data_IF_487637098123
#
_entry.id   IF_487637098123
#
_cell.length_a   1.000
_cell.length_b   1.000
_cell.length_c   1.000
_cell.angle_alpha   90.00
_cell.angle_beta   90.00
_cell.angle_gamma   90.00
#
_symmetry.space_group_name_H-M   'P 1'
#
loop_
_entity.id
_entity.type
_entity.pdbx_description
1 polymer ?
#
# COMPACT_ATOMS: atom_id res chain seq x y z
N UNK A 1 -1.67 -26.99 -7.99
CA UNK A 1 -2.65 -26.21 -6.74
C UNK A 1 -2.35 -24.87 -6.40
N UNK A 2 -2.64 -24.17 -6.99
CA UNK A 2 -2.00 -22.23 -6.65
C UNK A 2 -2.42 -22.28 -4.99
N UNK A 3 -1.23 -21.86 -4.04
CA UNK A 3 -1.16 -21.08 -2.84
C UNK A 3 -0.44 -19.68 -2.88
N UNK A 4 -0.87 -19.13 -1.60
CA UNK A 4 -0.62 -18.01 -0.85
C UNK A 4 -0.14 -18.23 -0.15
N UNK A 5 1.00 -17.07 0.52
CA UNK A 5 1.44 -16.83 1.98
C UNK A 5 0.78 -15.38 2.14
N UNK A 6 -0.28 -15.89 3.44
CA UNK A 6 -0.34 -14.86 3.94
C UNK A 6 0.04 -15.00 5.70
N UNK A 7 0.58 -13.87 6.09
CA UNK A 7 1.29 -13.54 7.18
C UNK A 7 0.36 -13.06 8.28
N UNK A 8 -0.82 -12.80 7.91
CA UNK A 8 -1.54 -12.04 8.87
C UNK A 8 -3.12 -11.91 8.22
N UNK A 9 -3.99 -11.81 9.12
CA UNK A 9 -5.64 -11.44 8.60
C UNK A 9 -6.33 -10.57 9.51
N UNK A 10 -6.19 -9.20 9.52
CA UNK A 10 -7.03 -8.38 10.20
C UNK A 10 -8.58 -8.18 10.36
N UNK A 11 -9.40 -8.57 10.88
CA UNK A 11 -10.73 -8.30 10.89
C UNK A 11 -11.39 -7.04 11.56
N UNK A 12 -12.07 -6.09 11.16
CA UNK A 12 -12.61 -4.80 11.57
C UNK A 12 -11.49 -3.65 11.03
N UNK A 13 -10.67 -3.29 10.06
CA UNK A 13 -9.59 -2.42 9.96
C UNK A 13 -10.68 -1.48 9.48
N UNK A 14 -10.00 -0.22 9.75
CA UNK A 14 -11.01 1.06 10.22
C UNK A 14 -10.16 2.31 8.87
N UNK A 15 -8.88 2.26 8.93
CA UNK A 15 -8.08 2.69 7.65
C UNK A 15 -7.36 2.43 6.46
N UNK A 16 -7.49 1.21 6.34
CA UNK A 16 -6.81 0.37 4.98
C UNK A 16 -8.01 0.50 3.90
N UNK A 17 -8.71 1.84 3.50
CA UNK A 17 -9.98 1.51 2.66
C UNK A 17 -11.17 2.14 3.39
N UNK A 18 -12.11 1.98 2.57
CA UNK A 18 -13.72 2.81 2.65
C UNK A 18 -14.33 1.63 3.61
N UNK A 19 -15.10 2.10 4.91
CA UNK A 19 -15.87 1.00 5.96
C UNK A 19 -14.88 0.01 6.37
N UNK A 20 -15.97 -0.96 6.88
CA UNK A 20 -15.00 -1.49 7.83
C UNK A 20 -14.35 -2.96 6.80
N UNK A 21 -13.17 -2.88 7.12
CA UNK A 21 -12.00 -3.90 6.26
C UNK A 21 -11.82 -5.23 6.72
N UNK A 22 -11.75 -6.16 5.83
CA UNK A 22 -10.76 -7.49 6.49
C UNK A 22 -9.50 -6.91 5.74
N UNK A 23 -8.55 -7.07 6.13
CA UNK A 23 -6.83 -6.58 5.88
C UNK A 23 -6.50 -7.78 5.92
N UNK A 24 -5.66 -8.04 4.72
CA UNK A 24 -5.05 -9.48 4.40
C UNK A 24 -3.74 -9.16 4.40
N UNK A 25 -2.85 -9.48 5.28
CA UNK A 25 -1.71 -8.95 5.26
C UNK A 25 -0.78 -10.29 4.33
N UNK A 26 -0.37 -10.03 3.20
CA UNK A 26 0.90 -11.00 2.80
C UNK A 26 1.91 -10.98 2.32
N UNK A 27 3.16 -11.95 2.74
CA UNK A 27 4.40 -11.50 2.67
C UNK A 27 5.32 -11.73 1.22
N UNK A 28 6.66 -11.49 1.64
CA UNK A 28 7.19 -11.27 0.36
C UNK A 28 6.98 -9.78 0.05
N UNK A 29 8.01 -9.13 -0.01
CA UNK A 29 8.49 -7.71 -1.18
C UNK A 29 9.58 -7.61 -1.47
N UNK A 30 9.82 -6.99 -2.07
CA UNK A 30 10.92 -6.67 -3.19
C UNK A 30 11.41 -5.68 -2.70
N UNK A 31 10.96 -4.74 -2.16
CA UNK A 31 11.49 -2.89 -1.49
C UNK A 31 11.79 -3.33 0.03
N UNK A 32 13.18 -2.55 0.01
CA UNK A 32 13.70 -2.74 1.73
C UNK A 32 13.30 -0.98 2.06
N UNK A 33 12.48 -0.79 2.56
CA UNK A 33 12.33 0.78 3.03
C UNK A 33 12.80 0.88 4.00
N UNK A 34 13.67 1.89 3.72
CA UNK A 34 14.54 2.19 5.22
C UNK A 34 13.04 2.51 6.74
N UNK A 35 12.40 2.50 5.88
CA UNK A 35 11.32 3.12 7.35
C UNK A 35 10.18 2.12 7.31
N UNK A 36 10.13 1.02 6.96
CA UNK A 36 9.62 -0.45 6.75
C UNK A 36 8.76 -1.02 8.37
N UNK A 37 7.31 -0.92 8.72
CA UNK A 37 7.15 -1.05 10.29
C UNK A 37 6.77 -2.81 10.12
N UNK A 38 6.91 -3.28 9.11
CA UNK A 38 6.81 -4.70 9.19
C UNK A 38 7.65 -5.48 8.67
N UNK A 39 9.19 -5.45 8.65
CA UNK A 39 10.70 -6.21 8.19
C UNK A 39 9.78 -7.90 7.91
N UNK A 40 9.24 -8.33 8.95
CA UNK A 40 9.20 -9.77 8.87
C UNK A 40 8.20 -9.80 7.83
N UNK A 41 7.52 -9.11 6.87
CA UNK A 41 6.97 -9.34 5.78
C UNK A 41 7.81 -9.26 4.32
N UNK A 42 9.12 -9.16 4.93
CA UNK A 42 10.02 -8.70 3.19
C UNK A 42 10.43 -10.22 2.66
N UNK A 43 10.51 -11.61 3.54
CA UNK A 43 10.86 -12.47 3.05
C UNK A 43 9.02 -13.42 2.75
N UNK A 44 9.04 -13.69 1.54
CA UNK A 44 8.14 -14.85 1.14
C UNK A 44 8.24 -15.81 2.17
N UNK A 45 6.84 -16.47 3.13
CA UNK A 45 6.91 -17.47 4.13
C UNK A 45 6.23 -18.77 3.45
N UNK A 46 5.98 -19.16 4.49
CA UNK A 46 5.51 -20.84 3.95
C UNK A 46 4.21 -20.49 3.45
N UNK A 47 3.58 -21.06 2.18
CA UNK A 47 2.43 -21.09 1.21
C UNK A 47 1.33 -21.88 2.31
N UNK A 48 0.69 -21.12 2.17
CA UNK A 48 -0.48 -21.44 4.26
C UNK A 48 -2.03 -21.47 3.62
N UNK A 49 -2.45 -20.70 2.25
CA UNK A 49 -3.31 -20.84 1.98
C UNK A 49 -3.50 -21.26 0.23
N UNK A 50 -4.85 -21.75 0.33
CA UNK A 50 -5.92 -21.72 -1.21
C UNK A 50 -6.30 -20.54 -1.59
N UNK A 51 -6.69 -20.00 -2.92
CA UNK A 51 -7.71 -19.23 -3.11
C UNK A 51 -8.92 -19.24 -2.34
N UNK A 52 -9.44 -20.51 -2.18
CA UNK A 52 -10.67 -21.26 -1.92
C UNK A 52 -11.20 -20.96 -0.34
N UNK A 53 -9.89 -21.31 0.68
CA UNK A 53 -9.74 -21.40 2.03
C UNK A 53 -9.39 -19.67 1.97
N UNK A 54 -8.80 -18.89 1.55
CA UNK A 54 -9.00 -17.62 1.96
C UNK A 54 -9.71 -16.49 1.50
N UNK A 55 -11.00 -16.77 0.39
CA UNK A 55 -11.89 -16.52 0.16
C UNK A 55 -13.32 -16.64 1.32
N UNK A 56 -12.86 -18.47 1.32
CA UNK A 56 -14.00 -18.40 2.83
C UNK A 56 -14.14 -17.76 3.77
N UNK A 57 -12.86 -17.47 4.35
CA UNK A 57 -12.04 -16.98 5.76
C UNK A 57 -12.75 -15.39 5.19
N UNK A 58 -12.49 -14.70 4.53
CA UNK A 58 -12.87 -13.61 3.74
C UNK A 58 -14.55 -13.27 3.78
N UNK A 59 -15.50 -14.72 3.31
CA UNK A 59 -16.72 -14.31 3.05
C UNK A 59 -17.32 -14.35 4.28
N UNK A 60 -16.49 -15.10 5.52
CA UNK A 60 -17.64 -14.65 6.90
C UNK A 60 -17.68 -13.35 7.32
N UNK A 61 -16.84 -12.89 6.94
CA UNK A 61 -16.95 -10.94 7.21
C UNK A 61 -17.50 -10.27 6.46
N UNK A 62 -18.48 -10.68 5.63
CA UNK A 62 -19.57 -9.94 4.60
C UNK A 62 -20.38 -9.08 5.04
N UNK A 63 -21.57 -9.45 6.32
CA UNK A 63 -22.14 -8.77 7.07
C UNK A 63 -22.01 -7.60 7.76
N UNK A 64 -20.94 -7.46 8.02
CA UNK A 64 -19.76 -6.03 8.54
C UNK A 64 -19.81 -5.37 6.69
N UNK A 65 -19.23 -6.08 6.09
CA UNK A 65 -18.93 -5.01 4.76
C UNK A 65 -20.57 -4.31 4.25
N UNK A 66 -21.63 -4.74 4.19
CA UNK A 66 -22.71 -4.48 3.78
C UNK A 66 -23.05 -2.98 4.44
N UNK A 67 -22.94 -2.67 5.89
CA UNK A 67 -23.55 -1.67 6.63
C UNK A 67 -22.68 -0.71 6.33
N UNK A 68 -21.26 -0.40 5.81
CA UNK A 68 -20.77 0.67 5.84
C UNK A 68 -19.50 0.57 4.45
N UNK A 69 -20.08 0.25 3.31
CA UNK A 69 -19.36 0.17 1.93
C UNK A 69 -17.96 -0.45 2.24
N UNK A 70 -18.17 -1.46 3.23
CA UNK A 70 -16.90 -2.16 3.60
C UNK A 70 -16.29 -3.20 2.58
N UNK A 71 -15.31 -4.05 3.00
CA UNK A 71 -15.08 -5.24 1.76
C UNK A 71 -13.85 -5.64 2.07
N UNK A 72 -12.83 -6.30 1.92
CA UNK A 72 -10.94 -7.13 1.61
C UNK A 72 -9.96 -5.87 1.39
N UNK A 73 -9.22 -5.46 2.03
CA UNK A 73 -7.97 -5.12 1.76
C UNK A 73 -6.89 -6.28 1.73
N UNK A 74 -6.40 -6.36 0.08
CA UNK A 74 -4.96 -6.75 0.21
C UNK A 74 -4.28 -5.97 0.65
N UNK A 75 -2.75 -6.37 1.54
CA UNK A 75 -1.92 -5.40 2.15
C UNK A 75 -0.94 -6.06 2.39
N UNK A 76 0.45 -5.95 3.37
CA UNK A 76 1.46 -6.61 3.84
C UNK A 76 2.74 -6.24 3.63
N UNK A 77 3.19 -7.16 2.89
CA UNK A 77 4.47 -7.16 2.01
C UNK A 77 4.33 -5.98 0.65
N UNK A 78 4.53 -7.20 -0.54
CA UNK A 78 3.80 -6.59 -1.75
C UNK A 78 2.49 -7.28 -2.25
N UNK A 79 1.56 -7.25 -2.09
CA UNK A 79 0.52 -8.01 -2.81
C UNK A 79 0.38 -8.46 -4.34
N UNK A 80 1.48 -7.54 -5.06
CA UNK A 80 1.36 -8.08 -6.61
C UNK A 80 2.54 -8.52 -6.49
N UNK A 81 3.72 -9.33 -5.77
CA UNK A 81 4.54 -10.60 -5.63
C UNK A 81 3.72 -11.83 -5.78
N UNK A 82 2.79 -11.67 -5.37
CA UNK A 82 1.69 -13.11 -5.63
C UNK A 82 0.29 -13.19 -6.09
N UNK A 83 0.45 -12.17 -7.55
CA UNK A 83 -0.79 -11.59 -8.57
C UNK A 83 -1.60 -12.61 -8.93
N UNK A 84 -0.66 -14.18 -9.25
CA UNK A 84 -1.72 -14.99 -9.78
C UNK A 84 -2.53 -15.93 -8.64
N UNK A 85 -2.03 -16.28 -7.12
CA UNK A 85 -2.71 -16.38 -6.31
C UNK A 85 -4.07 -15.43 -5.73
N UNK A 86 -3.34 -13.67 -5.64
CA UNK A 86 -4.38 -12.78 -5.61
C UNK A 86 -5.31 -12.75 -6.64
N UNK A 87 -5.13 -12.84 -7.99
CA UNK A 87 -6.02 -13.05 -8.93
C UNK A 87 -7.37 -14.00 -8.52
N UNK A 88 -6.97 -15.52 -8.42
CA UNK A 88 -7.98 -16.50 -8.26
C UNK A 88 -8.88 -16.42 -6.57
N UNK A 89 -7.82 -15.56 -5.97
CA UNK A 89 -8.97 -14.71 -4.63
C UNK A 89 -9.98 -13.92 -5.05
N UNK A 90 -9.35 -13.16 -5.87
CA UNK A 90 -10.42 -12.13 -6.63
C UNK A 90 -11.77 -12.48 -7.35
N UNK A 91 -11.11 -13.60 -8.20
CA UNK A 91 -12.45 -13.96 -9.05
C UNK A 91 -13.53 -14.17 -7.83
N UNK A 92 -13.63 -15.52 -7.08
CA UNK A 92 -14.04 -15.91 -5.93
C UNK A 92 -15.08 -15.32 -5.21
N UNK A 93 -14.15 -14.03 -4.66
CA UNK A 93 -14.85 -12.81 -4.18
C UNK A 93 -15.82 -11.98 -4.79
N UNK A 94 -15.02 -11.77 -5.78
CA UNK A 94 -16.40 -10.78 -6.65
C UNK A 94 -17.57 -11.69 -7.12
N UNK A 95 -17.62 -12.88 -7.30
CA UNK A 95 -18.61 -13.57 -6.99
C UNK A 95 -19.78 -13.57 -6.29
N UNK A 96 -19.22 -12.99 -4.68
CA UNK A 96 -19.90 -12.65 -3.46
C UNK A 96 -20.39 -11.27 -4.07
N UNK A 97 -20.07 -10.30 -4.76
CA UNK A 97 -20.20 -9.14 -5.01
C UNK A 97 -19.22 -8.19 -3.66
N UNK A 98 -18.44 -8.60 -3.24
CA UNK A 98 -17.32 -8.43 -2.54
C UNK A 98 -16.15 -6.61 -2.73
N UNK A 99 -16.73 -5.53 -2.39
CA UNK A 99 -15.39 -4.23 -2.49
C UNK A 99 -13.97 -4.97 -1.71
N UNK A 100 -13.45 -4.78 -3.38
CA UNK A 100 -11.63 -5.02 -3.01
C UNK A 100 -10.95 -4.22 -3.23
N UNK A 101 -10.31 -3.91 -2.54
CA UNK A 101 -9.02 -2.92 -2.18
C UNK A 101 -7.66 -3.35 -2.47
N UNK A 102 -6.84 -2.63 -2.96
CA UNK A 102 -4.93 -2.96 -3.42
C UNK A 102 -4.57 -1.91 -2.67
N UNK A 103 -3.73 -2.52 -1.45
CA UNK A 103 -2.81 -1.33 -1.11
C UNK A 103 -1.06 -1.89 -1.10
N UNK A 104 -0.61 -1.03 -2.03
CA UNK A 104 0.44 -1.06 -3.13
C UNK A 104 1.84 -0.24 -3.33
N UNK A 105 2.61 -0.58 -3.20
CA UNK A 105 3.53 0.28 -3.94
C UNK A 105 3.67 0.27 -5.58
N UNK A 106 3.32 -0.65 -6.05
CA UNK A 106 3.05 -0.97 -7.55
C UNK A 106 4.38 -1.60 -7.73
N UNK A 107 5.17 -2.38 -6.96
CA UNK A 107 6.39 -3.17 -7.16
C UNK A 107 6.01 -4.40 -7.75
N UNK A 108 5.62 -5.40 -8.49
CA UNK A 108 5.04 -6.44 -8.34
C UNK A 108 5.80 -7.67 -9.44
N UNK A 109 5.23 -8.79 -9.64
CA UNK A 109 6.23 -9.35 -11.32
C UNK A 109 5.27 -9.15 -12.52
N UNK A 110 4.48 -8.22 -12.33
CA UNK A 110 3.46 -7.90 -14.20
C UNK A 110 1.96 -8.62 -13.70
N UNK A 111 1.09 -8.57 -14.66
CA UNK A 111 -0.24 -9.20 -14.50
C UNK A 111 -0.84 -8.30 -14.11
N UNK A 112 -0.24 -6.43 -14.47
CA UNK A 112 -1.36 -5.57 -13.78
C UNK A 112 -2.51 -5.25 -14.35
N UNK A 113 -2.83 -5.33 -15.49
CA UNK A 113 -3.79 -5.80 -15.91
C UNK A 113 -4.86 -6.51 -15.86
N UNK A 114 -4.49 -7.77 -15.68
CA UNK A 114 -5.44 -8.64 -15.54
C UNK A 114 -5.88 -8.46 -13.89
N UNK A 115 -5.05 -8.37 -12.63
CA UNK A 115 -5.21 -8.42 -11.25
C UNK A 115 -6.83 -6.87 -10.97
N UNK A 116 -5.79 -5.93 -12.06
CA UNK A 116 -6.69 -4.24 -11.84
C UNK A 116 -8.02 -4.47 -12.25
N UNK A 117 -8.59 -5.72 -13.25
CA UNK A 117 -9.49 -6.03 -13.65
C UNK A 117 -10.32 -5.89 -12.57
N UNK A 118 -10.25 -6.82 -11.49
CA UNK A 118 -10.77 -7.18 -9.62
C UNK A 118 -11.23 -6.24 -9.05
N UNK A 119 -10.22 -4.66 -9.25
CA UNK A 119 -9.73 -4.05 -8.23
C UNK A 119 -10.85 -3.09 -8.13
N UNK A 120 -11.53 -2.56 -6.98
CA UNK A 120 -12.30 -1.23 -7.05
C UNK A 120 -11.68 -0.21 -6.65
N UNK A 121 -10.79 -0.64 -5.70
CA UNK A 121 -9.79 1.06 -5.23
C UNK A 121 -8.65 0.17 -5.30
N UNK A 122 -7.87 1.51 -5.81
CA UNK A 122 -5.65 1.32 -5.57
C UNK A 122 -5.83 2.43 -4.09
N UNK A 123 -5.34 1.37 -3.22
CA UNK A 123 -4.24 2.49 -2.03
C UNK A 123 -2.96 2.42 -2.73
N UNK A 124 -2.44 3.64 -3.22
CA UNK A 124 -0.84 3.82 -4.08
C UNK A 124 0.08 4.23 -2.73
N UNK A 125 0.90 3.60 -2.51
CA UNK A 125 2.00 4.17 -1.64
C UNK A 125 3.18 4.99 -2.62
N UNK A 126 3.08 6.34 -2.73
CA UNK A 126 4.22 6.95 -3.22
C UNK A 126 5.79 6.93 -2.51
N UNK A 127 6.85 6.61 -2.93
CA UNK A 127 7.90 5.91 -1.72
C UNK A 127 8.41 6.91 -1.80
N UNK A 128 8.64 7.79 -2.86
CA UNK A 128 9.61 8.95 -3.31
C UNK A 128 9.59 9.59 -4.51
N UNK A 129 9.09 10.45 -4.68
CA UNK A 129 9.39 11.02 -6.38
C UNK A 129 10.97 11.53 -7.44
N UNK A 130 11.07 11.84 -6.95
CA UNK A 130 13.04 11.76 -7.31
C UNK A 130 13.36 10.04 -7.11
N UNK A 131 14.15 9.97 -8.44
CA UNK A 131 14.48 8.30 -8.70
C UNK A 131 15.64 8.39 -7.80
N UNK A 132 16.80 8.86 -7.63
CA UNK A 132 17.48 8.36 -6.40
C UNK A 132 17.47 8.21 -5.12
N UNK A 133 16.55 9.27 -4.86
CA UNK A 133 16.03 9.25 -3.15
C UNK A 133 15.64 7.92 -3.07
N UNK A 134 14.33 7.79 -3.82
CA UNK A 134 13.21 6.38 -4.21
C UNK A 134 14.09 4.98 -4.00
N UNK A 135 15.54 5.25 -4.85
CA UNK A 135 16.42 3.83 -4.65
C UNK A 135 17.09 3.69 -3.31
N UNK A 136 17.51 5.51 -3.11
CA UNK A 136 18.28 4.77 -1.59
C UNK A 136 17.51 4.53 -0.42
N UNK A 137 16.15 5.13 -0.75
CA UNK A 137 15.30 5.27 0.82
C UNK A 137 14.65 3.31 0.52
N UNK A 138 14.42 2.88 -0.76
CA UNK A 138 13.56 1.75 -1.08
C UNK A 138 14.63 0.43 -1.20
N UNK A 139 15.96 0.89 -1.84
CA UNK A 139 16.85 -0.46 -2.35
C UNK A 139 16.28 -0.91 -3.44
N UNK A 140 15.42 0.09 -4.26
CA UNK A 140 14.78 -0.64 -5.66
C UNK A 140 14.98 0.68 -6.61
N UNK A 141 14.75 0.15 -8.06
CA UNK A 141 14.09 1.26 -8.56
C UNK A 141 13.20 1.86 -8.92
N UNK A 142 12.17 3.24 -9.10
CA UNK A 142 11.46 3.40 -9.19
C UNK A 142 10.29 2.47 -10.33
N UNK A 143 11.07 2.26 -11.41
CA UNK A 143 10.36 1.90 -12.87
C UNK A 143 9.58 1.10 -12.80
N UNK A 144 9.63 0.02 -11.67
CA UNK A 144 8.43 -0.76 -12.03
C UNK A 144 6.94 -0.42 -11.74
N UNK A 145 6.89 0.57 -10.47
CA UNK A 145 6.21 1.66 -10.15
C UNK A 145 5.61 2.19 -11.09
N UNK A 146 6.67 2.96 -12.04
CA UNK A 146 5.58 3.47 -13.00
C UNK A 146 4.89 2.84 -13.86
N UNK A 147 5.57 1.38 -14.35
CA UNK A 147 4.80 0.59 -15.16
C UNK A 147 3.72 0.47 -14.92
N UNK A 148 3.31 0.27 -13.45
CA UNK A 148 2.10 -0.27 -12.38
C UNK A 148 1.13 1.40 -12.82
N UNK A 149 1.81 2.19 -12.79
CA UNK A 149 0.64 3.67 -12.48
C UNK A 149 0.21 3.71 -14.31
N UNK A 150 1.54 3.13 -14.63
CA UNK A 150 0.87 3.44 -16.44
C UNK A 150 -0.28 2.47 -16.42
N UNK A 151 -0.27 1.16 -16.30
CA UNK A 151 -1.24 0.54 -16.37
C UNK A 151 -2.53 1.16 -15.92
N UNK A 152 -2.45 1.38 -14.25
CA UNK A 152 -3.26 2.01 -13.61
C UNK A 152 -4.23 2.97 -14.34
N UNK A 153 -3.75 4.04 -14.86
CA UNK A 153 -4.06 5.42 -15.54
C UNK A 153 -4.70 4.24 -16.92
N UNK A 154 -4.94 3.44 -17.51
CA UNK A 154 -5.95 3.16 -18.38
C UNK A 154 -7.12 2.25 -18.11
N UNK A 155 -7.20 2.10 -16.74
CA UNK A 155 -8.41 2.10 -16.01
C UNK A 155 -9.29 3.24 -15.57
N UNK A 156 -10.38 2.77 -14.46
CA UNK A 156 -11.40 3.59 -14.09
C UNK A 156 -10.98 3.72 -12.79
N UNK A 157 -10.14 2.93 -12.25
CA UNK A 157 -10.19 2.79 -10.71
C UNK A 157 -9.94 3.90 -9.62
N UNK A 158 -10.57 4.20 -8.79
CA UNK A 158 -10.61 4.74 -8.15
C UNK A 158 -9.09 4.85 -7.10
N UNK A 159 -8.34 5.90 -6.86
CA UNK A 159 -7.05 6.04 -6.09
C UNK A 159 -6.85 6.70 -5.24
N UNK A 160 -6.27 6.06 -3.95
CA UNK A 160 -5.91 6.44 -2.91
C UNK A 160 -4.47 6.58 -2.74
N UNK A 161 -4.04 8.00 -2.60
CA UNK A 161 -2.48 8.02 -2.44
C UNK A 161 -2.19 8.05 -1.09
N UNK A 162 -1.00 7.46 -0.85
CA UNK A 162 -0.92 7.32 0.63
C UNK A 162 0.81 8.02 0.52
N UNK A 163 1.23 8.99 1.44
CA UNK A 163 2.15 9.42 1.36
C UNK A 163 2.83 9.27 2.90
N UNK A 164 4.22 8.49 3.08
CA UNK A 164 4.42 8.37 4.38
C UNK A 164 5.72 9.60 4.38
N UNK A 165 5.33 10.21 5.22
CA UNK A 165 6.21 11.85 5.27
C UNK A 165 7.56 11.89 6.61
N UNK A 166 9.00 11.53 5.80
CA UNK A 166 9.68 11.38 6.62
C UNK A 166 10.75 13.14 7.21
N UNK A 167 10.76 13.07 8.23
CA UNK A 167 10.82 14.46 8.57
C UNK A 167 12.81 14.76 8.19
N UNK A 168 12.71 15.71 7.75
CA UNK A 168 13.91 16.42 7.03
C UNK A 168 14.17 15.65 5.84
N UNK A 169 13.53 15.19 5.23
CA UNK A 169 13.75 14.62 3.91
C UNK A 169 12.32 14.53 3.15
N UNK A 170 11.15 14.75 3.65
CA UNK A 170 9.77 14.94 2.94
C UNK A 170 9.31 15.68 3.14
N UNK A 171 9.44 16.44 4.23
CA UNK A 171 8.73 17.49 5.01
C UNK A 171 9.23 19.11 4.35
N UNK A 172 9.59 19.06 3.22
CA UNK A 172 10.07 20.56 2.75
C UNK A 172 9.00 20.93 1.45
N UNK A 173 9.35 21.94 1.20
CA UNK A 173 8.93 22.64 -0.38
C UNK A 173 8.81 22.52 -1.57
N UNK A 174 10.36 21.90 -1.53
CA UNK A 174 10.48 21.08 -2.81
C UNK A 174 10.24 20.01 -3.28
N UNK A 175 9.91 19.24 -2.09
CA UNK A 175 9.40 17.96 -2.14
C UNK A 175 7.86 17.88 -2.39
N UNK A 176 7.06 18.84 -1.94
CA UNK A 176 5.67 18.74 -2.00
C UNK A 176 5.56 19.01 -3.30
N UNK A 177 6.20 20.23 -4.45
CA UNK A 177 6.16 20.31 -5.66
C UNK A 177 6.79 19.42 -6.94
N UNK A 178 7.70 18.15 -5.72
CA UNK A 178 8.00 17.66 -6.77
C UNK A 178 6.67 16.19 -6.79
N UNK A 179 5.44 16.10 -5.55
CA UNK A 179 5.13 15.28 -5.25
C UNK A 179 3.98 15.57 -6.44
N UNK A 180 3.69 16.83 -6.33
CA UNK A 180 2.21 17.73 -7.28
C UNK A 180 2.64 17.29 -8.42
N UNK A 181 3.64 17.56 -9.17
CA UNK A 181 4.10 17.19 -10.77
C UNK A 181 4.09 15.22 -10.94
N UNK A 182 4.24 14.80 -9.65
CA UNK A 182 4.42 13.18 -9.73
C UNK A 182 2.61 12.65 -9.81
N UNK A 183 1.86 13.60 -9.01
CA UNK A 183 0.35 12.89 -8.81
C UNK A 183 -0.49 13.64 -9.88
N UNK A 184 0.23 14.58 -10.77
CA UNK A 184 -0.20 15.21 -12.01
C UNK A 184 -0.37 14.35 -13.03
N UNK A 185 0.44 13.07 -12.91
CA UNK A 185 0.60 12.20 -14.15
C UNK A 185 0.16 10.68 -13.31
N UNK A 186 -1.09 11.18 -12.34
CA UNK A 186 -2.12 9.79 -11.87
C UNK A 186 -3.44 10.31 -12.15
N UNK A 187 -3.82 9.42 -12.77
CA UNK A 187 -5.34 9.65 -13.13
C UNK A 187 -6.14 8.97 -11.90
N UNK A 188 -7.83 9.53 -11.86
CA UNK A 188 -8.57 9.29 -11.14
C UNK A 188 -8.62 8.80 -9.35
N UNK A 189 -7.39 10.34 -8.91
CA UNK A 189 -7.28 10.29 -7.51
C UNK A 189 -8.55 10.68 -7.21
N UNK A 190 -8.72 10.23 -5.50
CA UNK A 190 -10.00 10.58 -5.33
C UNK A 190 -9.74 10.67 -3.46
N UNK A 191 -8.68 10.76 -3.42
CA UNK A 191 -8.41 11.09 -1.76
C UNK A 191 -6.44 11.10 -1.66
N UNK A 192 -6.00 11.95 -0.90
CA UNK A 192 -4.62 11.92 -0.45
C UNK A 192 -4.47 11.77 1.13
N UNK A 193 -3.61 11.20 1.51
CA UNK A 193 -3.32 10.81 2.85
C UNK A 193 -1.85 10.93 2.96
N UNK A 194 -1.60 12.14 3.97
CA UNK A 194 0.15 12.03 4.14
C UNK A 194 -0.21 11.30 5.75
N UNK A 195 0.68 10.49 5.93
CA UNK A 195 1.28 9.45 7.04
C UNK A 195 2.32 9.94 7.89
N UNK A 196 2.29 10.31 9.17
CA UNK A 196 3.34 10.66 9.37
C UNK A 196 4.12 9.56 9.97
N UNK A 197 5.56 9.45 9.51
CA UNK A 197 6.70 8.38 9.60
C UNK A 197 6.77 8.53 11.56
N UNK A 198 6.75 7.04 12.15
CA UNK A 198 6.79 6.94 13.08
C UNK A 198 8.04 5.53 13.32
N UNK A 199 8.13 5.58 14.56
CA UNK A 199 9.15 4.49 15.42
C UNK A 199 8.98 3.11 15.53
N UNK A 200 7.50 2.75 15.45
CA UNK A 200 6.74 1.29 15.82
C UNK A 200 7.53 0.37 15.61
N UNK A 201 8.41 0.27 14.37
CA UNK A 201 8.88 -0.73 13.57
C UNK A 201 9.84 -1.24 14.78
N UNK A 202 10.46 -0.50 15.09
CA UNK A 202 11.96 -0.41 15.61
C UNK A 202 11.93 -1.72 16.24
N UNK A 203 11.16 -2.17 17.39
CA UNK A 203 11.27 -3.57 17.73
C UNK A 203 11.70 -4.95 17.05
N UNK A 204 10.67 -4.97 16.18
CA UNK A 204 10.58 -6.00 14.81
C UNK A 204 11.81 -6.07 15.07
N UNK A 205 12.41 -4.69 14.42
CA UNK A 205 13.98 -5.03 13.44
C UNK A 205 14.78 -5.75 14.51
N UNK A 206 14.62 -5.47 15.94
CA UNK A 206 15.82 -5.70 16.71
C UNK A 206 15.42 -7.57 17.15
N UNK A 207 13.90 -8.15 16.59
CA UNK A 207 13.18 -9.34 16.89
C UNK A 207 14.24 -9.93 15.81
N UNK A 208 14.26 -9.47 14.36
CA UNK A 208 15.05 -9.85 13.76
C UNK A 208 16.34 -10.01 13.68
N UNK A 209 17.12 -9.71 14.56
CA UNK A 209 18.71 -9.35 14.46
C UNK A 209 19.18 -7.92 12.92
N UNK A 210 18.36 -7.48 12.25
CA UNK A 210 18.61 -6.68 11.44
C UNK A 210 18.93 -5.20 12.46
N UNK A 211 19.73 -4.60 12.08
CA UNK A 211 19.66 -2.85 12.25
C UNK A 211 18.64 -1.75 11.66
N UNK A 212 17.99 -1.24 12.77
CA UNK A 212 16.84 -0.29 12.09
C UNK A 212 17.72 0.90 11.81
N UNK A 213 17.35 1.36 10.33
CA UNK A 213 18.25 2.45 9.22
C UNK A 213 18.66 3.86 9.97
N UNK A 214 17.19 3.92 10.36
CA UNK A 214 16.32 5.00 11.14
C UNK A 214 15.89 5.33 12.62
N UNK A 215 17.54 4.36 13.13
CA UNK A 215 17.65 4.68 14.32
C UNK A 215 17.80 6.09 15.52
N UNK A 216 18.17 6.68 14.58
CA UNK A 216 18.22 8.50 15.33
C UNK A 216 17.22 9.49 14.95
N UNK A 217 16.31 8.66 14.07
CA UNK A 217 15.11 9.71 13.42
C UNK A 217 14.48 10.05 14.49
N UNK A 218 13.96 10.97 14.74
CA UNK A 218 12.61 11.21 15.81
C UNK A 218 11.62 10.88 14.37
N UNK A 219 9.97 10.46 15.34
CA UNK A 219 8.83 10.48 14.25
C UNK A 219 8.53 11.55 14.13
N UNK A 220 7.72 11.71 12.91
CA UNK A 220 7.13 12.92 12.77
C UNK A 220 5.83 13.25 13.78
N UNK A 221 6.36 14.81 14.05
CA UNK A 221 5.03 15.34 14.79
C UNK A 221 3.56 15.30 13.67
N UNK A 222 2.64 14.84 14.75
CA UNK A 222 1.38 14.62 13.53
C UNK A 222 0.62 15.63 13.50
N UNK A 223 0.59 17.32 14.50
CA UNK A 223 0.52 19.02 13.79
C UNK A 223 1.30 19.23 12.99
N UNK A 224 2.44 19.35 12.64
CA UNK A 224 3.19 19.44 11.71
C UNK A 224 3.12 18.88 10.40
N UNK A 225 2.62 17.63 10.58
CA UNK A 225 2.07 16.36 9.66
C UNK A 225 1.16 17.34 8.71
N UNK A 226 0.30 17.58 9.57
CA UNK A 226 -1.10 17.95 9.06
C UNK A 226 -1.21 18.93 8.61
N UNK A 227 -0.40 20.14 9.11
CA UNK A 227 -0.16 21.58 8.63
C UNK A 227 0.89 21.52 7.53
N UNK A 228 1.77 20.32 7.24
CA UNK A 228 2.66 19.97 6.29
C UNK A 228 1.55 19.65 4.48
N UNK A 229 0.28 19.02 4.99
CA UNK A 229 -0.91 18.20 4.47
C UNK A 229 -1.71 19.67 4.00
N UNK A 230 -1.64 20.58 4.80
CA UNK A 230 -2.51 22.01 4.11
C UNK A 230 -2.35 22.51 3.47
N UNK A 231 -0.65 22.68 3.40
CA UNK A 231 0.59 23.99 2.46
C UNK A 231 0.18 22.99 1.20
N UNK A 232 0.14 21.43 1.44
CA UNK A 232 0.64 20.66 0.04
C UNK A 232 -1.19 21.13 -0.67
N UNK A 233 -2.59 20.60 -0.35
CA UNK A 233 -3.60 21.19 -0.87
C UNK A 233 -3.45 22.69 -1.30
N UNK A 234 -3.10 23.46 -0.63
CA UNK A 234 -2.83 24.86 -1.51
C UNK A 234 -1.99 25.17 -2.34
N UNK A 235 -0.93 24.26 -2.68
CA UNK A 235 -0.02 24.01 -3.31
C UNK A 235 -0.66 23.37 -4.82
N UNK A 236 -1.64 22.49 -4.88
CA UNK A 236 -2.40 21.49 -5.89
C UNK A 236 -3.12 22.37 -6.43
N UNK A 237 -4.15 23.22 -5.23
CA UNK A 237 -5.23 24.32 -6.00
C UNK A 237 -4.33 25.44 -6.58
N UNK A 238 -3.14 25.86 -6.30
CA UNK A 238 -2.28 26.98 -7.09
C UNK A 238 -1.86 26.36 -8.84
N UNK A 239 -2.30 26.98 -9.57
CA UNK A 239 -2.34 26.65 -11.32
C UNK A 239 -0.71 26.97 -11.77
#
# INVERSE_FOLDING_TARGET
>A
MIKGSVKKIETLGLVDGPGIRTVVFLSGCKLRCKYCHNPEMWKLTELNYTPEELAKRIIRNKPYFKRNNGGVTFSGGEPLLQSEFLIEVCKLLKKENIHIALDTSGVGNGNYEEILSYIDLVLLDIKHVNPEKYQELTSHNIDESQKFINVLNKSKIPVWIRQVIIPGLMDNNEYLYGLKKQLQKIKNIKKINFLPYHTLGKEKYKELGIEYPYKNLDAMDKEKCQKLYENFINILNKD
#
